data_IF_225589218390
#
_entry.id   IF_225589218390
#
_cell.length_a   1.000
_cell.length_b   1.000
_cell.length_c   1.000
_cell.angle_alpha   90.00
_cell.angle_beta   90.00
_cell.angle_gamma   90.00
#
_symmetry.space_group_name_H-M   'P 1'
#
loop_
_entity.id
_entity.type
_entity.pdbx_description
1 polymer ?
#
# COMPACT_ATOMS: atom_id res chain seq x y z
N UNK A 1 16.48 13.40 13.31
CA UNK A 1 18.25 13.01 12.88
C UNK A 1 18.02 12.20 11.79
N UNK A 2 18.13 12.79 10.64
CA UNK A 2 16.95 11.95 9.54
C UNK A 2 17.46 13.28 8.37
N UNK A 3 18.68 13.68 8.10
CA UNK A 3 18.73 14.90 7.21
C UNK A 3 20.34 14.76 6.62
N UNK A 4 20.77 13.58 6.25
CA UNK A 4 21.94 13.30 5.80
C UNK A 4 22.64 12.48 4.88
N UNK A 5 21.17 11.84 4.64
CA UNK A 5 21.92 10.75 3.47
C UNK A 5 21.36 10.68 1.75
N UNK A 6 20.54 12.06 1.67
CA UNK A 6 20.40 12.75 0.23
C UNK A 6 21.28 13.47 -0.52
N UNK A 7 23.00 14.12 -0.06
CA UNK A 7 23.58 14.57 -0.29
C UNK A 7 24.70 13.66 -1.50
N UNK A 8 24.57 11.93 -1.67
CA UNK A 8 25.52 11.47 -2.36
C UNK A 8 25.08 11.02 -3.50
N UNK A 9 23.67 11.31 -4.21
CA UNK A 9 23.09 10.82 -5.31
C UNK A 9 23.60 11.86 -6.25
N UNK A 10 24.08 13.31 -5.91
CA UNK A 10 24.14 14.32 -7.34
C UNK A 10 25.20 14.60 -8.07
N UNK A 11 26.22 13.30 -7.61
CA UNK A 11 27.17 13.70 -8.99
C UNK A 11 27.87 12.42 -9.33
N UNK A 12 26.81 12.10 -10.16
CA UNK A 12 26.83 11.22 -11.09
C UNK A 12 26.20 11.66 -12.49
N UNK A 13 25.87 12.86 -12.69
CA UNK A 13 25.17 13.09 -13.86
C UNK A 13 26.32 14.39 -14.52
N UNK A 14 27.87 14.51 -14.41
CA UNK A 14 28.37 15.88 -14.65
C UNK A 14 29.72 15.45 -15.74
N UNK A 15 30.00 13.57 -16.04
CA UNK A 15 30.97 13.41 -16.66
C UNK A 15 30.80 12.49 -17.73
N UNK A 16 30.05 13.03 -18.95
CA UNK A 16 29.97 12.53 -20.37
C UNK A 16 29.75 13.79 -21.55
N UNK A 17 30.45 14.42 -21.50
CA UNK A 17 30.43 15.79 -22.41
C UNK A 17 31.92 16.10 -22.50
N UNK A 18 32.75 15.54 -23.20
CA UNK A 18 34.09 15.83 -24.48
C UNK A 18 34.63 15.02 -24.85
N UNK A 19 34.27 14.34 -26.21
CA UNK A 19 35.31 14.07 -27.30
C UNK A 19 34.42 14.47 -28.52
N UNK A 20 34.41 14.65 -29.41
CA UNK A 20 35.65 15.35 -30.03
C UNK A 20 36.24 14.50 -31.54
N UNK A 21 34.94 15.09 -32.36
CA UNK A 21 34.99 14.56 -33.84
C UNK A 21 36.48 13.83 -34.40
N UNK A 22 36.25 13.00 -35.05
CA UNK A 22 36.92 12.19 -36.14
C UNK A 22 36.13 12.06 -37.35
N UNK A 23 36.19 12.88 -38.22
CA UNK A 23 36.42 12.35 -39.85
C UNK A 23 35.88 10.92 -39.84
N UNK A 24 34.47 10.54 -40.74
CA UNK A 24 34.04 9.09 -41.67
C UNK A 24 34.63 9.65 -43.17
N UNK A 25 35.06 8.80 -43.92
CA UNK A 25 35.41 9.26 -45.21
C UNK A 25 34.35 8.35 -46.45
N UNK A 26 33.90 9.19 -47.14
CA UNK A 26 32.98 8.88 -48.12
C UNK A 26 33.02 7.58 -48.99
N UNK A 27 32.43 6.37 -48.20
CA UNK A 27 32.60 5.07 -49.09
C UNK A 27 31.05 4.91 -48.98
N UNK A 28 29.93 5.40 -48.68
CA UNK A 28 28.60 5.05 -48.49
C UNK A 28 28.03 4.70 -50.09
N UNK A 29 28.21 3.96 -50.68
CA UNK A 29 27.90 3.66 -52.15
C UNK A 29 28.33 2.43 -52.61
N UNK A 30 26.76 1.53 -52.81
CA UNK A 30 27.04 0.19 -53.12
C UNK A 30 27.82 -1.03 -52.99
N UNK A 31 27.25 -1.76 -51.83
CA UNK A 31 27.07 -3.52 -52.42
C UNK A 31 26.04 -3.77 -51.04
N UNK A 32 25.81 -4.87 -51.46
CA UNK A 32 25.04 -5.50 -50.93
C UNK A 32 23.45 -5.55 -50.24
N UNK A 33 22.62 -5.18 -51.09
CA UNK A 33 21.19 -5.33 -50.78
C UNK A 33 20.88 -6.46 -51.91
N UNK A 34 20.93 -7.72 -50.70
CA UNK A 34 20.34 -8.95 -51.02
C UNK A 34 21.85 -9.87 -49.70
N UNK A 35 20.52 -9.96 -48.14
CA UNK A 35 20.90 -10.76 -47.30
C UNK A 35 20.21 -10.19 -46.04
N UNK A 36 19.49 -9.43 -46.53
CA UNK A 36 18.20 -8.78 -45.39
C UNK A 36 17.26 -10.01 -45.30
N UNK A 37 16.73 -10.94 -45.74
CA UNK A 37 15.83 -11.50 -45.54
C UNK A 37 15.61 -12.82 -44.71
N UNK A 38 17.04 -12.90 -44.07
CA UNK A 38 16.87 -14.15 -43.47
C UNK A 38 17.43 -14.09 -42.22
N UNK A 39 17.38 -12.43 -41.50
CA UNK A 39 17.42 -12.05 -40.28
C UNK A 39 16.08 -11.78 -39.69
N UNK A 40 15.03 -11.80 -40.08
CA UNK A 40 13.68 -11.57 -39.52
C UNK A 40 12.97 -12.21 -39.10
N UNK A 41 13.23 -13.33 -39.08
CA UNK A 41 12.48 -15.01 -38.58
C UNK A 41 12.64 -15.54 -37.47
N UNK A 42 12.84 -14.99 -36.25
CA UNK A 42 13.99 -15.59 -34.96
C UNK A 42 14.04 -14.36 -33.99
N UNK A 43 12.75 -14.37 -34.03
CA UNK A 43 11.99 -13.51 -32.60
C UNK A 43 10.98 -13.26 -32.56
N UNK A 44 9.97 -14.29 -32.78
CA UNK A 44 8.81 -14.36 -31.94
C UNK A 44 8.95 -16.06 -31.78
N UNK A 45 8.13 -15.87 -30.59
CA UNK A 45 8.19 -16.61 -28.79
C UNK A 45 9.92 -16.57 -28.21
N UNK A 46 8.92 -16.22 -27.02
CA UNK A 46 8.13 -16.82 -26.68
C UNK A 46 7.62 -15.52 -25.17
N UNK A 47 6.68 -14.95 -25.65
CA UNK A 47 5.79 -14.49 -24.81
C UNK A 47 4.95 -15.48 -24.10
N UNK A 48 6.02 -15.99 -22.83
CA UNK A 48 5.79 -16.73 -22.03
C UNK A 48 4.67 -15.37 -21.25
N UNK A 49 3.29 -16.18 -21.76
CA UNK A 49 2.05 -15.75 -20.78
C UNK A 49 2.33 -16.52 -19.21
N UNK A 50 3.30 -16.12 -18.68
CA UNK A 50 3.36 -16.22 -17.05
C UNK A 50 2.24 -15.62 -16.90
N UNK A 51 1.17 -16.14 -16.71
CA UNK A 51 -0.06 -15.40 -15.75
C UNK A 51 0.85 -14.75 -14.54
N UNK A 52 0.80 -13.41 -14.69
CA UNK A 52 0.91 -12.92 -13.21
C UNK A 52 0.20 -13.55 -12.00
N UNK A 53 1.80 -13.97 -11.45
CA UNK A 53 0.86 -14.65 -10.56
C UNK A 53 0.18 -12.84 -9.60
N UNK A 54 -1.28 -12.93 -10.23
CA UNK A 54 -1.23 -11.48 -9.30
C UNK A 54 -1.20 -11.64 -7.82
N UNK A 55 -0.47 -10.95 -7.10
CA UNK A 55 -0.32 -11.27 -5.51
C UNK A 55 -1.65 -11.51 -5.32
N UNK A 56 -2.31 -12.23 -4.74
CA UNK A 56 -3.59 -12.55 -4.76
C UNK A 56 -3.38 -12.13 -3.04
N UNK A 57 -4.13 -11.49 -2.64
CA UNK A 57 -4.51 -10.22 -2.05
C UNK A 57 -5.67 -11.02 -0.82
N UNK A 58 -6.18 -11.59 -1.64
CA UNK A 58 -7.17 -12.40 -0.89
C UNK A 58 -6.07 -14.13 0.19
N UNK A 59 -5.24 -14.26 -0.75
CA UNK A 59 -4.45 -15.30 -0.19
C UNK A 59 -4.00 -14.98 1.21
N UNK A 60 -3.09 -13.61 0.88
CA UNK A 60 -2.70 -12.86 1.79
C UNK A 60 -3.41 -12.69 3.28
N UNK A 61 -4.31 -12.57 2.89
CA UNK A 61 -5.49 -11.76 3.45
C UNK A 61 -5.99 -13.28 4.27
N UNK A 62 -5.84 -14.23 3.90
CA UNK A 62 -6.14 -15.76 4.84
C UNK A 62 -5.27 -15.98 5.48
N UNK A 63 -3.77 -16.10 5.11
CA UNK A 63 -2.74 -16.50 5.63
C UNK A 63 -2.31 -15.08 7.38
N UNK A 64 -3.32 -14.45 6.86
CA UNK A 64 -3.27 -13.32 7.91
C UNK A 64 -4.23 -13.34 9.00
N UNK A 65 -4.94 -14.38 8.91
CA UNK A 65 -5.66 -14.74 9.80
C UNK A 65 -7.17 -14.09 9.31
N UNK A 66 -7.45 -13.65 8.21
CA UNK A 66 -8.26 -12.34 7.92
C UNK A 66 -8.66 -11.15 8.53
N UNK A 67 -8.58 -10.19 7.76
CA UNK A 67 -9.07 -8.49 8.12
C UNK A 67 -10.44 -8.87 9.06
N UNK A 68 -9.30 -7.91 10.45
CA UNK A 68 -10.61 -8.25 11.11
C UNK A 68 -12.18 -7.13 11.31
N UNK A 69 -12.88 -7.22 11.86
CA UNK A 69 -14.25 -6.90 11.57
C UNK A 69 -14.47 -5.81 12.20
N UNK A 70 -14.71 -4.31 12.13
CA UNK A 70 -14.95 -3.03 12.83
C UNK A 70 -15.87 -3.61 13.75
N UNK A 71 -16.32 -3.15 14.97
CA UNK A 71 -16.76 -2.80 15.84
C UNK A 71 -18.31 -2.11 15.60
N UNK A 72 -19.58 -2.77 15.68
CA UNK A 72 -20.66 -2.08 15.71
C UNK A 72 -20.88 -0.40 15.73
N UNK A 73 -21.24 0.42 14.87
CA UNK A 73 -21.43 1.81 15.63
C UNK A 73 -22.54 1.76 17.09
N UNK A 74 -22.27 2.43 18.04
CA UNK A 74 -23.08 2.73 18.89
C UNK A 74 -23.23 4.48 18.72
N UNK A 75 -24.54 4.56 18.73
CA UNK A 75 -24.82 5.46 18.63
C UNK A 75 -24.54 6.79 19.96
N UNK A 76 -24.32 7.67 20.11
CA UNK A 76 -24.01 8.38 21.61
C UNK A 76 -25.08 9.19 22.05
N UNK A 77 -25.44 9.85 21.24
CA UNK A 77 -26.88 10.50 21.42
C UNK A 77 -27.90 10.05 22.23
N UNK A 78 -27.82 8.40 21.78
CA UNK A 78 -28.84 7.41 22.51
C UNK A 78 -28.32 6.28 23.36
N UNK A 79 -27.25 6.09 23.22
CA UNK A 79 -26.62 4.91 23.98
C UNK A 79 -26.36 5.67 25.76
N UNK A 80 -26.59 4.17 26.74
CA UNK A 80 -26.00 4.60 27.67
C UNK A 80 -25.08 4.35 27.86
N UNK A 81 -24.32 4.28 29.36
CA UNK A 81 -23.33 4.26 30.00
C UNK A 81 -22.36 2.56 29.50
N UNK A 82 -22.65 1.82 29.64
CA UNK A 82 -22.95 0.09 29.55
C UNK A 82 -22.68 0.07 27.76
N UNK A 83 -23.54 0.51 26.97
CA UNK A 83 -23.31 0.43 25.81
C UNK A 83 -21.94 1.10 25.01
N UNK A 84 -22.03 2.20 25.47
CA UNK A 84 -20.58 3.17 25.23
C UNK A 84 -18.70 2.69 25.43
N UNK A 85 -19.11 1.81 27.55
CA UNK A 85 -18.29 1.11 27.51
C UNK A 85 -17.84 -0.03 26.83
N UNK A 86 -18.84 -1.06 26.01
CA UNK A 86 -18.84 -1.96 25.70
C UNK A 86 -18.08 -1.46 24.04
N UNK A 87 -18.56 -0.43 23.39
CA UNK A 87 -18.20 -0.01 21.90
C UNK A 87 -16.59 0.67 21.87
N UNK A 88 -16.56 1.10 23.45
CA UNK A 88 -15.20 1.10 23.62
C UNK A 88 -13.98 -0.13 23.61
N UNK A 89 -14.62 -1.06 24.10
CA UNK A 89 -13.74 -2.14 24.44
C UNK A 89 -13.86 -2.91 23.13
N UNK A 90 -14.91 -3.03 22.85
CA UNK A 90 -14.68 -3.25 20.80
C UNK A 90 -13.81 -2.27 19.38
N UNK A 91 -13.71 -1.50 20.40
CA UNK A 91 -12.82 -0.37 19.71
C UNK A 91 -11.48 -1.19 20.22
N UNK A 92 -10.60 -1.11 21.12
CA UNK A 92 -9.85 -1.54 21.62
C UNK A 92 -9.34 -3.09 21.33
N UNK A 93 -10.23 -3.57 21.07
CA UNK A 93 -10.10 -5.52 20.96
C UNK A 93 -9.69 -5.14 19.23
N UNK A 94 -10.82 -4.38 18.09
CA UNK A 94 -10.58 -4.71 17.25
C UNK A 94 -9.10 -3.57 16.61
N UNK A 95 -8.51 -2.79 17.10
CA UNK A 95 -7.04 -1.70 17.30
C UNK A 95 -6.01 -2.54 17.22
N UNK A 96 -6.35 -3.64 18.42
CA UNK A 96 -5.38 -5.11 18.76
C UNK A 96 -5.03 -6.16 17.58
N UNK A 97 -6.23 -6.59 17.13
CA UNK A 97 -6.44 -7.31 16.21
C UNK A 97 -5.75 -6.96 14.19
N UNK A 98 -6.44 -5.43 14.31
CA UNK A 98 -5.89 -5.14 13.17
C UNK A 98 -3.88 -4.72 13.48
N UNK A 99 -3.30 -4.14 14.52
CA UNK A 99 -2.13 -4.08 14.39
C UNK A 99 -1.17 -5.46 14.31
N UNK A 100 -1.69 -7.03 14.89
CA UNK A 100 -1.39 -7.59 14.62
C UNK A 100 -1.57 -8.20 12.99
N UNK A 101 -2.37 -7.79 12.81
CA UNK A 101 -2.69 -7.98 10.94
C UNK A 101 -1.94 -7.54 10.31
N UNK A 102 -1.55 -6.05 10.80
CA UNK A 102 -0.64 -5.44 9.82
C UNK A 102 0.49 -6.31 9.90
N UNK A 103 1.05 -6.27 11.26
CA UNK A 103 2.14 -6.85 11.35
C UNK A 103 2.58 -8.19 10.54
N UNK A 104 1.24 -8.95 10.66
CA UNK A 104 1.42 -10.32 9.75
C UNK A 104 2.00 -10.07 8.45
N UNK A 105 1.02 -8.95 8.20
CA UNK A 105 1.32 -8.47 6.07
C UNK A 105 2.75 -7.78 6.18
N UNK A 106 3.24 -7.41 7.36
CA UNK A 106 4.32 -6.72 7.16
C UNK A 106 5.82 -7.96 6.89
N UNK A 107 5.48 -9.14 7.84
CA UNK A 107 6.49 -9.85 7.78
C UNK A 107 5.79 -11.63 7.30
N UNK A 108 4.90 -11.55 6.34
CA UNK A 108 4.70 -12.03 5.69
C UNK A 108 5.46 -13.08 4.70
N UNK A 109 6.23 -14.00 5.00
CA UNK A 109 7.27 -14.95 4.16
C UNK A 109 6.71 -14.86 2.29
N UNK A 110 7.39 -13.99 1.68
CA UNK A 110 7.70 -13.78 0.29
C UNK A 110 8.81 -14.02 -0.23
N UNK A 111 8.25 -15.39 -1.27
CA UNK A 111 9.70 -16.00 -2.30
C UNK A 111 10.60 -14.22 -3.13
N UNK A 112 11.88 -14.79 -2.74
CA UNK A 112 12.64 -13.82 -3.71
C UNK A 112 12.14 -13.13 -5.18
N UNK A 113 11.34 -13.68 -5.92
CA UNK A 113 10.61 -14.10 -7.37
C UNK A 113 8.94 -13.10 -6.85
N UNK A 114 8.80 -13.09 -5.86
CA UNK A 114 7.75 -12.48 -5.64
C UNK A 114 7.71 -11.09 -5.26
N UNK A 115 8.72 -10.89 -4.42
CA UNK A 115 9.01 -9.66 -3.82
C UNK A 115 9.82 -8.71 -5.14
N UNK A 116 10.37 -9.35 -6.08
CA UNK A 116 11.45 -8.96 -6.91
C UNK A 116 9.68 -8.30 -8.25
N UNK A 117 8.59 -8.89 -8.06
CA UNK A 117 7.50 -8.52 -8.85
C UNK A 117 6.91 -7.12 -7.94
N UNK A 118 7.15 -5.97 -9.20
CA UNK A 118 6.56 -5.36 -9.12
C UNK A 118 5.43 -4.85 -8.79
N UNK A 119 4.17 -5.50 -8.94
CA UNK A 119 2.64 -5.56 -9.08
C UNK A 119 2.68 -6.03 -7.40
N UNK A 120 3.29 -7.61 -7.14
CA UNK A 120 2.97 -7.89 -5.87
C UNK A 120 3.35 -6.30 -4.79
N UNK A 121 4.57 -5.73 -4.66
CA UNK A 121 4.94 -4.84 -4.08
C UNK A 121 3.96 -3.33 -3.93
N UNK A 122 2.91 -3.06 -4.84
CA UNK A 122 2.19 -2.39 -5.30
C UNK A 122 0.67 -2.98 -4.17
N UNK A 123 0.46 -4.41 -5.04
CA UNK A 123 -0.73 -4.53 -4.37
C UNK A 123 -0.89 -4.98 -2.89
N UNK A 124 0.76 -5.05 -2.13
CA UNK A 124 0.58 -5.05 -0.84
C UNK A 124 0.56 -4.04 0.11
N UNK A 125 1.08 -2.62 -1.29
CA UNK A 125 1.36 -1.47 0.03
C UNK A 125 -0.34 -0.77 -0.57
N UNK A 126 -0.95 -0.63 -1.26
CA UNK A 126 -2.69 -0.74 -1.50
C UNK A 126 -3.02 -1.36 -0.85
N UNK A 127 -2.90 -2.54 -0.40
CA UNK A 127 -3.85 -3.33 0.58
C UNK A 127 -3.54 -2.81 1.94
N UNK A 128 -2.41 -2.43 2.46
CA UNK A 128 -2.10 -2.16 3.89
C UNK A 128 -2.50 -0.62 4.09
N UNK A 129 -2.61 0.21 3.22
CA UNK A 129 -2.95 1.48 2.80
C UNK A 129 -4.22 1.64 3.25
N UNK A 130 -4.95 0.82 2.45
CA UNK A 130 -6.96 0.72 2.58
C UNK A 130 -7.22 0.38 4.31
N UNK A 131 -6.54 -0.75 5.04
CA UNK A 131 -6.50 -1.40 6.10
C UNK A 131 -5.83 -0.32 6.83
N UNK A 132 -5.36 0.58 6.46
CA UNK A 132 -5.20 1.56 7.91
C UNK A 132 -5.91 2.64 7.62
N UNK A 133 -6.35 3.30 6.16
CA UNK A 133 -7.30 4.73 6.20
C UNK A 133 -8.91 3.82 6.64
N UNK A 134 -8.96 2.46 6.50
CA UNK A 134 -10.19 1.57 7.41
C UNK A 134 -10.11 1.82 9.19
N UNK A 135 -9.04 1.79 9.65
CA UNK A 135 -8.93 2.42 11.01
C UNK A 135 -8.72 3.61 11.24
N UNK A 136 -8.50 4.37 11.08
CA UNK A 136 -9.14 6.17 11.19
C UNK A 136 -10.22 6.65 10.70
N UNK A 137 -10.82 5.97 9.70
CA UNK A 137 -11.97 5.95 9.55
C UNK A 137 -13.17 5.33 11.11
N UNK A 138 -12.61 4.36 11.27
CA UNK A 138 -13.41 3.70 12.31
C UNK A 138 -13.03 4.29 14.09
N UNK A 139 -11.70 4.79 14.16
CA UNK A 139 -11.76 5.73 14.94
C UNK A 139 -11.94 7.02 15.16
N UNK A 140 -11.99 7.90 13.86
CA UNK A 140 -12.86 8.94 13.94
C UNK A 140 -14.32 9.00 14.01
N UNK A 141 -15.07 7.81 13.76
CA UNK A 141 -16.67 7.60 13.82
C UNK A 141 -16.60 7.62 15.75
N UNK A 142 -15.81 6.44 16.10
CA UNK A 142 -15.88 6.52 17.44
C UNK A 142 -15.49 7.89 18.16
N UNK A 143 -14.26 8.36 17.82
CA UNK A 143 -14.29 9.56 18.94
C UNK A 143 -15.76 10.43 18.41
N UNK A 144 -16.22 10.65 17.21
CA UNK A 144 -17.81 11.66 16.92
C UNK A 144 -18.81 10.87 18.11
N UNK A 145 -18.87 9.54 18.20
CA UNK A 145 -19.97 9.38 19.02
C UNK A 145 -19.64 9.46 20.76
N UNK A 146 -18.36 9.46 21.19
CA UNK A 146 -17.96 9.55 22.28
C UNK A 146 -18.48 10.96 22.68
N UNK A 147 -17.87 12.02 21.98
CA UNK A 147 -18.22 12.97 22.06
C UNK A 147 -19.91 13.41 22.22
N UNK A 148 -20.62 13.06 20.92
CA UNK A 148 -21.86 13.09 21.24
C UNK A 148 -22.82 12.56 22.68
N UNK A 149 -22.19 11.24 23.17
CA UNK A 149 -22.70 11.36 24.76
C UNK A 149 -22.15 11.57 25.59
N UNK A 150 -20.98 12.28 25.18
CA UNK A 150 -20.18 13.03 26.82
C UNK A 150 -21.29 14.31 26.97
N UNK A 151 -21.68 14.89 25.81
CA UNK A 151 -22.27 15.64 25.03
C UNK A 151 -23.81 15.91 25.91
N UNK A 152 -24.32 15.08 26.14
CA UNK A 152 -25.36 14.39 26.40
C UNK A 152 -25.52 14.55 27.96
N UNK A 153 -24.43 13.71 28.75
CA UNK A 153 -24.80 13.52 30.26
C UNK A 153 -24.44 14.44 30.73
N UNK A 154 -23.66 15.87 29.41
CA UNK A 154 -23.54 17.39 30.96
C UNK A 154 -24.82 18.02 30.37
N UNK A 155 -25.74 17.71 29.51
CA UNK A 155 -27.05 18.49 29.52
C UNK A 155 -27.99 17.47 30.41
N UNK A 156 -27.88 16.39 30.92
CA UNK A 156 -28.70 15.74 31.58
C UNK A 156 -28.47 15.88 33.42
N UNK A 157 -27.11 16.06 33.64
CA UNK A 157 -26.68 16.74 34.78
C UNK A 157 -26.93 18.51 34.96
N UNK A 158 -27.45 18.92 34.49
CA UNK A 158 -27.32 20.57 34.19
C UNK A 158 -28.73 21.19 34.94
N UNK A 159 -29.65 19.96 34.60
CA UNK A 159 -31.20 20.21 34.51
C UNK A 159 -31.63 20.22 36.47
N UNK A 160 -31.98 21.47 36.76
CA UNK A 160 -32.16 21.48 38.50
C UNK A 160 -33.21 20.69 38.78
N UNK A 161 -33.44 19.94 39.75
CA UNK A 161 -34.35 19.57 40.27
C UNK A 161 -35.32 19.91 41.12
N UNK A 162 -37.01 19.80 40.81
CA UNK A 162 -37.58 20.78 41.23
C UNK A 162 -38.06 20.89 42.82
#
# INVERSE_FOLDING_TARGET
MAQRDLRHLGEMIEQGNHDGRRLLPSSFVRIAMKNLLSALLLSMFVLTTGNPVLADVASLNAACGGLPAAPSVTRGDSADETAMRTYGAGMRAYTGQLMTYLTCLDEHPASPAEMASAAYRRDVISHRQQVVDQLERTVSRFNIELRAFKARQSQVASVPSP
#
